data_IF_982621175794
#
_entry.id   IF_982621175794
#
_cell.length_a   1.000
_cell.length_b   1.000
_cell.length_c   1.000
_cell.angle_alpha   90.00
_cell.angle_beta   90.00
_cell.angle_gamma   90.00
#
_symmetry.space_group_name_H-M   'P 1'
#
loop_
_entity.id
_entity.type
_entity.pdbx_description
1 polymer ?
#
# COMPACT_ATOMS: atom_id res chain seq x y z
N UNK A 1 -4.05 -10.66 -19.29
CA UNK A 1 -3.98 -10.54 -17.65
C UNK A 1 -2.60 -11.35 -17.33
N UNK A 2 -1.90 -10.47 -16.55
CA UNK A 2 -0.23 -11.18 -16.26
C UNK A 2 -0.74 -12.36 -14.83
N UNK A 3 -0.26 -13.47 -16.45
CA UNK A 3 -0.47 -14.89 -15.72
C UNK A 3 1.08 -15.14 -15.24
N UNK A 4 1.93 -14.44 -15.40
CA UNK A 4 3.24 -15.09 -15.33
C UNK A 4 4.16 -13.75 -14.25
N UNK A 5 4.86 -14.16 -13.34
CA UNK A 5 6.17 -13.57 -12.65
C UNK A 5 6.81 -12.86 -13.55
N UNK A 6 7.54 -11.95 -13.28
CA UNK A 6 8.29 -11.80 -13.84
C UNK A 6 10.11 -12.06 -13.35
N UNK A 7 10.03 -12.99 -12.36
CA UNK A 7 10.97 -13.55 -12.06
C UNK A 7 11.75 -12.11 -11.06
N UNK A 8 11.10 -11.05 -11.29
CA UNK A 8 11.87 -9.73 -10.34
C UNK A 8 11.63 -9.41 -9.13
N UNK A 9 12.39 -9.51 -7.96
CA UNK A 9 11.70 -9.06 -6.89
C UNK A 9 11.55 -7.59 -6.76
N UNK A 10 10.41 -7.25 -6.00
CA UNK A 10 9.91 -5.75 -6.22
C UNK A 10 10.64 -4.89 -6.09
N UNK A 11 11.53 -5.24 -4.88
CA UNK A 11 12.62 -4.09 -4.61
C UNK A 11 13.58 -3.88 -5.75
N UNK A 12 13.96 -5.18 -6.61
CA UNK A 12 15.21 -4.75 -7.71
C UNK A 12 14.10 -4.09 -8.52
N UNK A 13 13.11 -4.08 -8.72
CA UNK A 13 11.89 -3.53 -9.90
C UNK A 13 12.25 -1.97 -9.33
N UNK A 14 12.24 -1.71 -8.05
CA UNK A 14 11.96 -0.35 -7.49
C UNK A 14 13.18 0.64 -7.97
N UNK A 15 14.51 0.02 -7.31
CA UNK A 15 15.66 0.37 -7.78
C UNK A 15 15.57 1.07 -9.02
N UNK A 16 15.24 0.66 -10.01
CA UNK A 16 15.15 0.84 -11.57
C UNK A 16 14.52 2.33 -12.10
N UNK A 17 13.45 2.38 -11.25
CA UNK A 17 12.60 3.41 -11.26
C UNK A 17 12.68 4.79 -10.38
N UNK A 18 13.49 4.84 -9.44
CA UNK A 18 14.22 5.73 -8.62
C UNK A 18 14.89 6.95 -9.65
N UNK A 19 15.55 6.21 -10.60
CA UNK A 19 16.47 7.17 -11.35
C UNK A 19 15.17 7.80 -12.63
N UNK A 20 14.57 7.24 -12.58
CA UNK A 20 13.39 7.79 -13.98
C UNK A 20 12.24 8.93 -13.33
N UNK A 21 12.53 9.92 -12.23
CA UNK A 21 11.75 10.30 -11.68
C UNK A 21 10.44 10.72 -11.07
N UNK A 22 9.71 9.36 -11.27
CA UNK A 22 8.16 8.87 -10.63
C UNK A 22 7.93 9.66 -9.58
N UNK A 23 6.79 10.22 -9.66
CA UNK A 23 6.24 10.96 -8.27
C UNK A 23 5.91 10.35 -7.37
N UNK A 24 5.10 8.74 -7.44
CA UNK A 24 4.94 7.80 -6.36
C UNK A 24 5.22 6.50 -7.00
N UNK A 25 5.01 5.53 -6.12
CA UNK A 25 4.54 3.86 -6.88
C UNK A 25 3.35 3.74 -6.14
N UNK A 26 2.48 3.37 -6.64
CA UNK A 26 1.29 2.41 -6.03
C UNK A 26 1.56 0.88 -6.02
N UNK A 27 1.76 0.46 -4.68
CA UNK A 27 2.26 -1.04 -4.80
C UNK A 27 0.77 -1.60 -3.96
N UNK A 28 0.49 -2.75 -4.98
CA UNK A 28 -0.85 -3.30 -4.80
C UNK A 28 -0.09 -4.82 -3.88
N UNK A 29 -0.42 -5.56 -3.00
CA UNK A 29 -0.68 -7.30 -2.98
C UNK A 29 -1.61 -7.56 -3.65
N UNK A 30 -1.38 -8.37 -4.33
CA UNK A 30 -2.42 -9.11 -5.03
C UNK A 30 -2.79 -10.20 -4.88
N UNK A 31 -2.18 -10.89 -3.81
CA UNK A 31 -2.60 -11.73 -2.92
C UNK A 31 -4.04 -11.59 -1.93
N UNK A 32 -3.92 -10.36 -1.75
CA UNK A 32 -4.56 -9.60 -0.50
C UNK A 32 -5.32 -8.80 -1.54
N UNK A 33 -5.68 -8.63 -2.34
CA UNK A 33 -6.54 -7.45 -2.76
C UNK A 33 -8.05 -8.36 -2.83
N UNK A 34 -9.05 -7.43 -3.04
CA UNK A 34 -10.21 -7.84 -2.49
C UNK A 34 -10.65 -9.16 -1.77
N UNK A 35 -9.59 -9.37 -0.36
CA UNK A 35 -9.60 -10.44 0.33
C UNK A 35 -10.30 -9.92 1.77
N UNK A 36 -10.10 -8.65 1.95
CA UNK A 36 -10.20 -7.63 3.21
C UNK A 36 -9.40 -8.49 4.41
N UNK A 37 -8.66 -8.58 4.72
CA UNK A 37 -8.00 -9.55 5.85
C UNK A 37 -6.91 -8.68 5.86
N UNK A 38 -6.95 -7.41 5.61
CA UNK A 38 -5.35 -6.46 5.82
C UNK A 38 -4.37 -6.31 5.19
N UNK A 39 -3.65 -4.92 5.09
CA UNK A 39 -2.67 -5.09 4.23
C UNK A 39 -1.36 -5.99 4.61
N UNK A 40 -0.57 -5.97 3.63
CA UNK A 40 0.93 -6.30 4.00
C UNK A 40 1.88 -5.02 4.70
N UNK A 41 1.73 -5.46 5.57
CA UNK A 41 2.78 -3.92 6.48
C UNK A 41 3.81 -4.44 6.25
N UNK A 42 4.58 -5.74 5.91
CA UNK A 42 6.23 -6.04 5.84
C UNK A 42 6.24 -6.01 4.70
N UNK A 43 5.16 -6.26 3.68
CA UNK A 43 6.13 -5.70 2.18
C UNK A 43 5.78 -4.33 1.73
N UNK A 44 5.67 -3.57 2.45
CA UNK A 44 5.16 -1.87 2.21
C UNK A 44 6.66 -1.69 3.02
N UNK A 45 7.03 -2.14 4.30
CA UNK A 45 7.67 -1.52 5.15
C UNK A 45 9.17 -1.97 4.25
N UNK A 46 9.37 -2.93 3.49
CA UNK A 46 10.67 -3.38 2.60
C UNK A 46 10.52 -2.71 1.68
N UNK A 47 9.79 -2.45 0.68
CA UNK A 47 9.51 -1.22 -0.22
C UNK A 47 9.87 0.32 0.46
N UNK A 48 9.33 0.66 1.49
CA UNK A 48 9.93 2.00 2.12
C UNK A 48 11.93 2.02 2.41
N UNK A 49 11.76 0.84 3.08
CA UNK A 49 13.25 0.82 2.96
C UNK A 49 14.08 0.64 1.79
N UNK A 50 13.67 0.11 0.64
CA UNK A 50 14.52 0.19 -0.94
C UNK A 50 14.54 1.08 -1.81
N UNK A 51 13.38 2.39 -1.00
CA UNK A 51 13.01 3.00 -2.30
C UNK A 51 13.16 4.26 -2.12
N UNK A 52 13.61 5.81 -2.22
CA UNK A 52 13.17 7.21 -1.91
C UNK A 52 11.59 7.85 -2.35
N UNK A 53 11.16 6.99 -3.14
CA UNK A 53 10.39 7.36 -3.79
C UNK A 53 8.84 7.30 -2.71
N UNK A 54 7.80 8.18 -3.11
CA UNK A 54 6.43 8.29 -2.40
C UNK A 54 5.99 6.75 -2.68
N UNK A 55 5.16 6.05 -1.57
CA UNK A 55 4.65 5.29 -2.05
C UNK A 55 2.63 5.21 -1.21
N UNK A 56 2.22 4.64 -1.97
CA UNK A 56 0.62 4.25 -2.15
C UNK A 56 0.35 2.79 -1.66
N UNK A 57 0.13 2.93 -0.72
CA UNK A 57 -0.36 1.34 -0.09
C UNK A 57 -1.96 1.11 -1.11
N UNK A 58 -1.92 -0.13 -1.74
CA UNK A 58 -2.91 -0.75 -2.50
C UNK A 58 -3.25 -2.58 -2.08
N UNK A 59 -4.53 -2.68 -1.46
CA UNK A 59 -4.95 -4.09 -1.30
C UNK A 59 -5.09 -4.37 -0.07
N UNK A 60 -6.29 -5.27 0.18
CA UNK A 60 -6.37 -6.06 1.87
C UNK A 60 -6.87 -5.22 2.77
N UNK A 61 -6.72 -3.73 2.20
CA UNK A 61 -7.99 -2.59 3.76
C UNK A 61 -8.77 -3.64 3.67
N UNK A 62 -9.56 -3.69 4.77
CA UNK A 62 -10.66 -4.27 5.55
C UNK A 62 -11.57 -3.52 6.18
N UNK A 63 -10.64 -2.87 7.26
CA UNK A 63 -11.05 -2.13 8.17
C UNK A 63 -10.56 -0.55 8.47
N UNK A 64 -11.05 0.19 9.71
CA UNK A 64 -10.92 1.34 9.79
C UNK A 64 -9.12 1.20 10.88
N UNK A 65 -9.20 0.32 11.27
CA UNK A 65 -7.68 -0.30 11.99
C UNK A 65 -6.76 -0.92 11.27
N UNK A 66 -6.71 -1.06 9.98
CA UNK A 66 -5.89 -1.29 8.40
C UNK A 66 -5.25 0.26 8.17
N UNK A 67 -6.34 1.28 8.23
CA UNK A 67 -6.06 2.57 7.93
C UNK A 67 -4.98 2.96 8.72
N UNK A 68 -5.04 2.51 10.32
CA UNK A 68 -4.28 3.41 11.23
C UNK A 68 -3.06 2.63 11.29
N UNK A 69 -2.79 1.32 11.03
CA UNK A 69 -1.64 0.35 10.90
C UNK A 69 -0.96 0.81 9.60
N UNK A 70 -1.67 1.09 8.65
CA UNK A 70 -0.76 1.93 7.22
C UNK A 70 0.20 3.27 7.92
N UNK A 71 -0.82 4.26 8.75
CA UNK A 71 -0.73 5.74 8.85
C UNK A 71 0.26 5.68 10.09
N UNK A 72 0.41 4.71 10.62
CA UNK A 72 1.79 4.42 11.63
C UNK A 72 2.61 3.68 11.48
N UNK A 73 3.07 3.33 10.11
CA UNK A 73 4.37 2.64 9.23
C UNK A 73 5.26 3.55 8.79
N UNK A 74 6.33 3.25 9.81
CA UNK A 74 7.12 4.29 9.78
C UNK A 74 8.86 3.27 9.64
N UNK A 75 9.35 3.48 8.63
CA UNK A 75 10.53 2.66 7.98
C UNK A 75 11.64 3.86 8.36
N UNK A 76 12.58 4.21 8.85
CA UNK A 76 14.11 4.81 8.76
C UNK A 76 12.82 6.40 8.64
N UNK A 77 12.11 6.92 9.99
CA UNK A 77 11.51 8.29 8.92
C UNK A 77 10.83 8.43 8.11
N UNK A 78 10.27 7.05 7.04
CA UNK A 78 9.48 7.12 6.25
C UNK A 78 7.89 7.04 5.92
N UNK A 79 6.95 7.44 5.77
CA UNK A 79 5.58 6.92 5.58
C UNK A 79 4.93 6.99 4.26
N UNK A 80 4.06 6.07 3.81
CA UNK A 80 2.85 5.94 3.17
C UNK A 80 2.37 7.62 2.70
N UNK A 81 2.22 7.83 1.68
CA UNK A 81 1.85 8.78 0.90
C UNK A 81 0.43 8.26 1.21
N UNK A 82 0.00 7.49 1.04
CA UNK A 82 -1.54 7.59 1.32
C UNK A 82 -2.02 5.84 0.86
N UNK A 83 -3.18 5.56 0.81
CA UNK A 83 -4.03 4.44 0.90
C UNK A 83 -5.19 4.31 -0.33
N UNK A 84 -4.85 3.26 -0.99
CA UNK A 84 -6.24 3.07 -2.04
C UNK A 84 -7.06 1.71 -1.35
N UNK A 85 -8.24 2.46 -1.13
CA UNK A 85 -9.68 1.80 -0.75
C UNK A 85 -10.51 1.52 -1.56
N UNK A 86 -10.50 0.00 -1.70
CA UNK A 86 -11.50 -0.43 -2.83
C UNK A 86 -12.83 -1.07 -2.18
N UNK A 87 -12.60 -2.88 -2.67
CA UNK A 87 -13.67 -3.22 -1.88
C UNK A 87 -14.31 -2.81 -0.55
N UNK A 88 -13.61 -2.91 0.39
CA UNK A 88 -14.25 -2.09 2.09
C UNK A 88 -15.29 -1.06 1.51
N UNK A 89 -15.16 0.23 1.04
CA UNK A 89 -15.63 0.72 0.64
C UNK A 89 -16.84 0.43 -0.28
N UNK A 90 -16.81 -0.69 -0.84
CA UNK A 90 -17.96 -0.70 -2.13
C UNK A 90 -19.05 -1.89 -1.01
N UNK A 91 -18.44 -2.53 -0.22
CA UNK A 91 -19.11 -3.18 0.40
C UNK A 91 -19.78 -2.90 1.88
N UNK A 92 -19.27 -1.59 1.97
CA UNK A 92 -20.03 -0.22 2.66
C UNK A 92 -19.27 -0.77 4.14
N UNK A 93 -18.06 -1.89 4.42
CA UNK A 93 -17.60 -1.56 6.00
C UNK A 93 -17.62 -0.77 7.02
N UNK A 94 -17.24 0.37 6.07
CA UNK A 94 -17.50 2.04 6.76
C UNK A 94 -17.29 2.81 5.69
N UNK A 95 -17.94 4.10 5.68
CA UNK A 95 -17.97 5.29 5.03
C UNK A 95 -16.70 5.84 4.77
N UNK A 96 -16.20 6.46 3.55
CA UNK A 96 -15.24 7.37 3.42
C UNK A 96 -15.09 8.87 4.60
N UNK A 97 -16.08 9.07 5.38
CA UNK A 97 -16.22 10.11 6.35
C UNK A 97 -15.32 9.23 7.55
N UNK A 98 -16.07 8.43 8.17
CA UNK A 98 -15.41 7.29 8.92
C UNK A 98 -13.73 7.04 8.87
N UNK A 99 -13.19 6.60 7.24
CA UNK A 99 -12.07 6.79 7.09
C UNK A 99 -10.90 7.93 7.28
N UNK A 100 -12.15 9.03 6.97
CA UNK A 100 -11.14 10.34 7.25
C UNK A 100 -10.81 10.45 8.73
N UNK A 101 -11.64 10.44 9.40
CA UNK A 101 -12.20 10.82 11.23
C UNK A 101 -11.08 9.48 12.06
N UNK A 102 -11.36 8.62 11.21
CA UNK A 102 -10.07 7.27 12.09
C UNK A 102 -8.74 8.14 11.86
N UNK A 103 -8.01 9.09 10.64
CA UNK A 103 -7.09 9.68 10.19
C UNK A 103 -6.24 10.63 11.15
N UNK A 104 -7.73 11.43 11.53
CA UNK A 104 -7.52 12.60 12.28
C UNK A 104 -6.68 12.96 13.73
#
# INVERSE_FOLDING_TARGET
GWTRGSGTALTDAIGRFADIGVAALVVTDIGRDGTLVGPDLAGLATVLAASPVPLVASGGVGTLDDLRALAALDEGGRRLEGAIVGKALFEGRFTVAEALAAMA
#
